data_IF_054635398424
#
_entry.id   IF_054635398424
#
_cell.length_a   1.000
_cell.length_b   1.000
_cell.length_c   1.000
_cell.angle_alpha   90.00
_cell.angle_beta   90.00
_cell.angle_gamma   90.00
#
_symmetry.space_group_name_H-M   'P 1'
#
loop_
_entity.id
_entity.type
_entity.pdbx_description
1 polymer ?
#
# COMPACT_ATOMS: atom_id res chain seq x y z
N UNK A 1 5.07 -21.29 -9.24
CA UNK A 1 4.76 -21.09 -7.60
C UNK A 1 5.93 -21.50 -6.88
N UNK A 2 6.99 -21.85 -7.55
CA UNK A 2 8.38 -21.49 -6.35
C UNK A 2 8.73 -20.20 -6.60
N UNK A 3 9.00 -19.23 -7.38
CA UNK A 3 9.38 -17.84 -6.92
C UNK A 3 8.75 -17.29 -6.49
N UNK A 4 7.29 -17.04 -6.12
CA UNK A 4 6.42 -16.35 -5.06
C UNK A 4 6.43 -17.09 -3.53
N UNK A 5 6.35 -18.25 -3.58
CA UNK A 5 6.91 -18.92 -2.20
C UNK A 5 8.33 -17.92 -1.69
N UNK A 6 9.11 -18.23 -2.86
CA UNK A 6 10.66 -17.76 -2.49
C UNK A 6 10.73 -16.29 -1.93
N UNK A 7 9.73 -15.44 -2.61
CA UNK A 7 9.12 -14.29 -2.45
C UNK A 7 9.04 -13.92 -1.07
N UNK A 8 7.95 -14.87 -0.83
CA UNK A 8 7.12 -14.44 0.59
C UNK A 8 7.86 -14.90 1.40
N UNK A 9 8.59 -16.03 1.25
CA UNK A 9 9.68 -16.50 2.60
C UNK A 9 10.44 -15.46 3.18
N UNK A 10 11.13 -14.50 2.03
CA UNK A 10 12.11 -14.11 2.15
C UNK A 10 11.60 -12.66 2.77
N UNK A 11 10.54 -12.34 2.55
CA UNK A 11 9.84 -11.20 3.42
C UNK A 11 9.45 -11.16 4.65
N UNK A 12 8.87 -12.93 5.11
CA UNK A 12 8.75 -13.00 6.23
C UNK A 12 10.02 -13.17 7.16
N UNK A 13 10.84 -13.70 6.27
CA UNK A 13 12.55 -13.50 6.85
C UNK A 13 12.86 -11.98 7.21
N UNK A 14 12.75 -11.28 6.70
CA UNK A 14 13.03 -10.04 6.47
C UNK A 14 12.43 -9.22 8.09
N UNK A 15 11.09 -9.43 8.21
CA UNK A 15 10.08 -8.92 9.02
C UNK A 15 10.53 -9.48 10.25
N UNK A 16 10.55 -10.49 10.77
CA UNK A 16 11.62 -11.13 11.91
C UNK A 16 12.63 -10.34 12.26
N UNK A 17 13.51 -10.02 11.33
CA UNK A 17 15.16 -9.41 11.33
C UNK A 17 15.10 -7.73 11.95
N UNK A 18 16.22 -7.72 12.82
CA UNK A 18 16.20 -6.22 13.48
C UNK A 18 17.05 -6.00 12.30
N UNK A 19 16.77 -4.29 12.13
CA UNK A 19 17.59 -3.43 11.52
C UNK A 19 19.36 -3.60 10.94
N UNK A 20 19.84 -3.91 12.40
CA UNK A 20 21.11 -4.07 12.49
C UNK A 20 21.45 -5.57 11.62
N UNK A 21 20.62 -6.66 11.62
CA UNK A 21 21.12 -8.00 11.09
C UNK A 21 20.86 -7.64 9.72
N UNK A 22 19.65 -6.87 9.46
CA UNK A 22 18.99 -6.86 7.99
C UNK A 22 20.33 -6.17 7.00
N UNK A 23 21.16 -5.08 8.03
CA UNK A 23 22.40 -4.74 7.50
C UNK A 23 23.53 -5.70 7.63
N UNK A 24 23.67 -6.20 8.57
CA UNK A 24 24.71 -7.21 8.35
C UNK A 24 24.43 -7.60 7.50
N UNK A 25 23.44 -8.66 6.91
CA UNK A 25 23.07 -9.42 6.01
C UNK A 25 22.69 -9.07 4.47
N UNK A 26 23.50 -7.73 4.28
CA UNK A 26 23.11 -7.18 2.58
C UNK A 26 21.66 -7.70 2.54
N UNK A 27 21.03 -7.46 3.11
CA UNK A 27 19.21 -7.87 3.02
C UNK A 27 18.58 -6.58 2.00
N UNK A 28 19.12 -5.25 2.26
CA UNK A 28 19.08 -3.86 1.30
C UNK A 28 19.29 -4.19 -0.02
N UNK A 29 21.01 -4.91 -0.28
CA UNK A 29 21.21 -5.06 -1.76
C UNK A 29 20.71 -6.05 -2.29
N UNK A 30 20.16 -7.58 -2.27
CA UNK A 30 19.19 -8.50 -2.21
C UNK A 30 17.93 -8.07 -2.74
N UNK A 31 17.04 -7.44 -1.57
CA UNK A 31 16.04 -6.38 -2.03
C UNK A 31 15.71 -5.69 -3.33
N UNK A 32 16.82 -4.41 -3.35
CA UNK A 32 17.52 -4.18 -5.07
C UNK A 32 17.56 -4.84 -5.89
N UNK A 33 18.38 -5.85 -5.62
CA UNK A 33 18.80 -6.77 -6.88
C UNK A 33 17.41 -7.65 -7.69
N UNK A 34 16.21 -8.28 -6.88
CA UNK A 34 14.92 -8.30 -7.23
C UNK A 34 14.35 -7.43 -7.83
N UNK A 35 13.90 -6.11 -7.70
CA UNK A 35 13.44 -5.48 -7.92
C UNK A 35 13.77 -4.86 -9.19
N UNK A 36 15.48 -4.76 -9.80
CA UNK A 36 16.05 -4.97 -11.14
C UNK A 36 15.86 -5.93 -12.09
N UNK A 37 15.55 -6.78 -11.02
CA UNK A 37 15.93 -8.32 -12.02
C UNK A 37 14.47 -8.65 -11.86
N UNK A 38 13.78 -9.71 -11.15
CA UNK A 38 12.50 -10.48 -10.60
C UNK A 38 11.75 -9.60 -11.40
N UNK A 39 11.46 -8.82 -10.32
CA UNK A 39 10.33 -7.65 -10.44
C UNK A 39 10.25 -7.25 -11.69
N UNK A 40 10.97 -6.51 -12.60
CA UNK A 40 11.15 -5.98 -13.68
C UNK A 40 10.73 -7.14 -15.01
N UNK A 41 11.56 -8.14 -14.94
CA UNK A 41 11.54 -9.47 -15.85
C UNK A 41 9.83 -9.70 -15.72
N UNK A 42 9.08 -9.74 -14.40
CA UNK A 42 8.11 -10.47 -14.47
C UNK A 42 7.07 -9.69 -14.75
N UNK A 43 7.19 -8.48 -14.43
CA UNK A 43 6.26 -7.55 -14.87
C UNK A 43 6.45 -6.91 -16.62
N UNK A 44 7.02 -7.37 -16.92
CA UNK A 44 7.63 -7.45 -18.47
C UNK A 44 6.59 -8.39 -19.13
N UNK A 45 7.12 -9.58 -18.90
CA UNK A 45 6.18 -10.84 -19.17
C UNK A 45 4.39 -10.54 -18.93
N UNK A 46 4.77 -10.37 -18.19
CA UNK A 46 2.69 -10.37 -17.52
C UNK A 46 2.01 -9.11 -18.48
N UNK A 47 2.78 -7.93 -18.44
CA UNK A 47 2.41 -7.15 -19.42
C UNK A 47 2.13 -6.98 -21.20
N UNK A 48 3.22 -8.43 -21.62
CA UNK A 48 3.25 -8.64 -22.58
C UNK A 48 2.00 -10.08 -22.80
N UNK A 49 1.49 -10.35 -22.35
CA UNK A 49 0.49 -11.78 -22.36
C UNK A 49 -1.12 -10.73 -22.16
N UNK A 50 -1.93 -11.43 -22.75
CA UNK A 50 -3.36 -11.01 -23.14
C UNK A 50 -3.86 -11.30 -21.84
N UNK A 51 -4.52 -10.47 -21.44
CA UNK A 51 -5.71 -10.21 -20.57
C UNK A 51 -6.36 -11.32 -19.85
N UNK A 52 -6.38 -11.81 -18.75
CA UNK A 52 -6.65 -12.96 -18.27
C UNK A 52 -6.59 -12.48 -16.77
N UNK A 53 -7.52 -13.53 -16.09
CA UNK A 53 -8.15 -13.03 -14.62
C UNK A 53 -6.59 -13.73 -13.40
N UNK A 54 -6.08 -15.29 -14.39
CA UNK A 54 -4.77 -15.24 -13.65
C UNK A 54 -3.95 -14.15 -13.61
N UNK A 55 -3.86 -13.59 -15.21
CA UNK A 55 -2.47 -12.55 -15.25
C UNK A 55 -3.09 -11.24 -14.28
N UNK A 56 -4.08 -10.79 -14.33
CA UNK A 56 -4.76 -9.69 -13.07
C UNK A 56 -4.47 -10.11 -11.71
N UNK A 57 -4.24 -11.73 -11.41
CA UNK A 57 -3.95 -11.84 -10.28
C UNK A 57 -2.02 -11.70 -9.98
N UNK A 58 -1.81 -12.40 -10.86
CA UNK A 58 -0.31 -12.54 -10.44
C UNK A 58 0.59 -10.83 -10.73
N UNK A 59 -0.03 -9.69 -11.20
CA UNK A 59 -0.08 -8.65 -11.48
C UNK A 59 0.14 -7.97 -10.29
N UNK A 60 -1.42 -8.17 -9.36
CA UNK A 60 -2.00 -7.39 -8.23
C UNK A 60 -0.67 -8.13 -6.96
N UNK A 61 -0.62 -9.48 -7.53
CA UNK A 61 1.18 -10.36 -6.29
C UNK A 61 1.87 -9.47 -6.58
N UNK A 62 2.10 -9.62 -7.77
CA UNK A 62 3.67 -8.72 -8.29
C UNK A 62 3.70 -7.38 -7.14
N UNK A 63 2.71 -6.92 -7.66
CA UNK A 63 2.19 -5.26 -7.00
C UNK A 63 2.67 -5.11 -5.63
N UNK A 64 1.91 -6.22 -5.24
CA UNK A 64 2.15 -6.29 -3.53
C UNK A 64 3.60 -6.83 -2.97
N UNK A 65 4.51 -7.14 -3.85
CA UNK A 65 6.09 -8.03 -3.19
C UNK A 65 6.87 -6.52 -3.39
N UNK A 66 6.70 -5.55 -4.73
CA UNK A 66 7.44 -4.73 -4.45
C UNK A 66 6.81 -3.43 -3.70
N UNK A 67 5.37 -2.91 -3.16
CA UNK A 67 5.06 -2.30 -2.23
C UNK A 67 5.64 -2.75 -0.41
N UNK A 68 6.03 -4.25 -0.36
CA UNK A 68 6.16 -4.52 0.78
C UNK A 68 7.77 -4.79 0.85
N UNK A 69 8.68 -4.61 -0.35
CA UNK A 69 9.91 -4.30 -0.20
C UNK A 69 10.29 -2.79 0.08
N UNK A 70 9.48 -2.03 -0.81
CA UNK A 70 9.81 -0.38 -0.83
C UNK A 70 9.60 0.05 0.78
N UNK A 71 8.61 -0.85 1.16
CA UNK A 71 8.16 -0.09 2.57
C UNK A 71 9.83 -0.63 3.61
N UNK A 72 10.34 -1.74 3.32
CA UNK A 72 11.70 -1.77 4.44
C UNK A 72 12.65 -1.03 4.04
N UNK A 73 12.83 -0.01 2.79
CA UNK A 73 13.97 0.59 2.27
C UNK A 73 13.22 2.15 2.94
N UNK A 74 11.92 2.39 3.36
CA UNK A 74 11.18 3.72 3.73
C UNK A 74 11.27 3.55 5.21
N UNK A 75 11.33 2.65 5.78
CA UNK A 75 10.84 1.95 7.34
C UNK A 75 11.89 3.23 8.25
N UNK A 76 13.20 3.11 8.12
CA UNK A 76 14.55 4.07 8.62
C UNK A 76 14.81 5.17 8.00
N UNK A 77 14.65 6.33 7.97
CA UNK A 77 14.92 7.32 7.22
C UNK A 77 16.04 7.70 7.25
N UNK A 78 17.45 7.15 7.41
CA UNK A 78 18.80 7.15 7.07
C UNK A 78 18.86 5.98 5.98
N UNK A 79 18.28 4.80 6.17
CA UNK A 79 17.96 4.07 5.00
C UNK A 79 17.39 4.43 3.67
N UNK A 80 16.00 5.23 4.06
CA UNK A 80 15.53 5.74 3.08
C UNK A 80 16.13 6.89 2.07
N UNK A 81 17.35 7.94 2.88
CA UNK A 81 17.72 8.85 1.78
C UNK A 81 19.24 8.20 1.33
N UNK A 82 19.91 7.08 1.77
CA UNK A 82 20.79 6.31 0.72
C UNK A 82 20.30 5.54 -0.07
N UNK A 83 18.93 4.97 0.00
CA UNK A 83 18.30 4.19 -1.00
C UNK A 83 17.61 4.86 -2.15
N UNK A 84 17.26 5.81 -1.94
CA UNK A 84 16.26 6.97 -2.75
C UNK A 84 16.62 6.71 -4.14
N UNK A 85 17.66 7.26 -4.15
CA UNK A 85 18.16 7.60 -5.88
C UNK A 85 18.56 6.24 -6.82
N UNK A 86 19.31 5.20 -6.05
CA UNK A 86 19.01 4.23 -6.65
C UNK A 86 18.22 3.68 -6.99
N UNK A 87 16.77 3.75 -6.10
CA UNK A 87 15.71 2.75 -6.17
C UNK A 87 14.36 3.74 -7.39
N UNK A 88 14.76 5.07 -7.35
CA UNK A 88 14.22 5.82 -8.36
C UNK A 88 14.75 5.27 -9.60
N UNK A 89 16.25 5.52 -10.00
CA UNK A 89 17.14 4.77 -10.89
C UNK A 89 16.13 3.63 -11.69
N UNK A 90 16.54 2.71 -10.56
CA UNK A 90 16.09 1.02 -11.27
C UNK A 90 14.66 1.30 -11.46
N UNK A 91 13.76 1.82 -10.65
CA UNK A 91 12.38 2.14 -10.77
C UNK A 91 11.80 2.82 -12.44
N UNK A 92 11.96 4.56 -12.09
CA UNK A 92 12.06 5.53 -13.21
C UNK A 92 12.85 6.01 -13.99
N UNK A 93 13.97 5.36 -13.45
CA UNK A 93 15.30 6.27 -14.42
C UNK A 93 14.91 6.14 -15.96
N UNK A 94 15.98 6.80 -16.68
CA UNK A 94 15.90 6.55 -18.58
C UNK A 94 17.06 5.82 -18.76
N UNK A 95 17.75 4.83 -17.79
CA UNK A 95 18.39 3.52 -18.08
C UNK A 95 17.60 2.32 -19.16
N UNK A 96 18.33 1.57 -19.92
CA UNK A 96 17.48 -0.07 -20.04
C UNK A 96 16.88 -0.80 -19.30
N UNK A 97 18.17 -0.92 -17.86
CA UNK A 97 17.64 -1.56 -16.78
C UNK A 97 16.19 -0.72 -15.82
N UNK A 98 15.97 -0.10 -16.22
CA UNK A 98 15.07 1.07 -15.60
C UNK A 98 13.64 -0.03 -15.74
N UNK A 99 12.62 -0.43 -14.72
CA UNK A 99 11.62 -0.91 -14.26
C UNK A 99 10.65 -0.23 -15.48
N UNK A 100 9.90 0.68 -15.85
CA UNK A 100 9.44 1.73 -16.45
C UNK A 100 10.04 1.24 -17.76
N UNK A 101 11.14 1.30 -18.33
CA UNK A 101 11.58 0.58 -19.58
C UNK A 101 11.21 -0.81 -20.08
N UNK A 102 11.27 -1.51 -19.30
CA UNK A 102 11.05 -2.88 -19.44
C UNK A 102 10.37 -3.67 -20.78
N UNK A 103 9.15 -2.79 -21.50
CA UNK A 103 8.47 -2.97 -22.59
C UNK A 103 8.69 -2.13 -23.82
N UNK A 104 10.42 -1.32 -23.53
CA UNK A 104 10.58 -0.05 -24.00
C UNK A 104 9.96 1.35 -23.48
N UNK A 105 10.42 2.60 -24.54
CA UNK A 105 10.29 3.93 -23.86
C UNK A 105 8.85 4.20 -24.27
N UNK A 106 8.01 3.52 -25.60
CA UNK A 106 6.65 4.40 -25.67
C UNK A 106 5.53 3.63 -24.92
N UNK A 107 5.99 2.52 -24.12
CA UNK A 107 5.29 1.90 -22.99
C UNK A 107 5.21 2.44 -21.79
N UNK A 108 6.52 3.36 -21.51
CA UNK A 108 6.51 3.98 -20.06
C UNK A 108 5.37 4.09 -19.39
N UNK A 109 4.11 5.03 -19.90
CA UNK A 109 2.88 5.23 -18.98
C UNK A 109 2.36 3.88 -18.28
N UNK A 110 2.40 3.03 -19.43
CA UNK A 110 1.51 1.79 -19.22
C UNK A 110 2.36 0.98 -18.16
N UNK A 111 3.37 1.56 -17.73
CA UNK A 111 4.38 0.63 -16.56
C UNK A 111 4.26 1.49 -15.20
N UNK A 112 4.41 2.66 -15.75
CA UNK A 112 4.51 3.84 -14.64
C UNK A 112 2.76 3.47 -13.68
N UNK A 113 2.10 3.20 -14.64
CA UNK A 113 0.62 3.15 -13.95
C UNK A 113 0.40 2.17 -13.37
N UNK A 114 1.33 0.85 -13.37
CA UNK A 114 1.47 -0.69 -12.35
C UNK A 114 2.09 0.30 -10.74
N UNK A 115 3.33 1.39 -10.82
CA UNK A 115 3.98 1.41 -9.99
C UNK A 115 2.88 2.15 -9.16
N UNK A 116 2.10 3.26 -9.12
CA UNK A 116 1.16 3.72 -8.62
C UNK A 116 0.52 3.18 -7.52
N UNK A 117 0.00 2.10 -7.58
CA UNK A 117 -0.73 1.53 -6.57
C UNK A 117 0.22 0.82 -5.26
N UNK A 118 1.07 0.15 -5.63
CA UNK A 118 2.27 0.00 -4.46
C UNK A 118 3.19 1.51 -3.77
N UNK A 119 3.27 2.22 -4.07
CA UNK A 119 3.90 3.16 -3.78
C UNK A 119 2.65 4.31 -3.29
N UNK A 120 1.29 4.64 -3.40
CA UNK A 120 0.35 4.65 -2.76
C UNK A 120 -0.14 4.07 -1.48
N UNK A 121 -0.16 2.55 -1.37
CA UNK A 121 -0.16 1.81 -0.36
C UNK A 121 0.62 2.35 0.32
N UNK A 122 2.06 2.63 0.10
CA UNK A 122 3.15 3.18 1.15
C UNK A 122 2.48 4.74 1.93
N UNK A 123 2.20 5.57 0.58
CA UNK A 123 1.91 7.17 1.44
C UNK A 123 0.70 6.86 1.86
N UNK A 124 -0.16 5.79 2.23
CA UNK A 124 -1.12 5.72 3.06
C UNK A 124 -0.49 5.41 4.79
N UNK A 125 0.55 4.27 4.55
CA UNK A 125 1.05 4.23 5.60
C UNK A 125 1.49 5.22 6.14
N UNK A 126 2.49 5.97 5.41
CA UNK A 126 3.27 7.22 5.99
C UNK A 126 2.06 8.37 6.36
N UNK A 127 0.87 8.43 6.36
CA UNK A 127 -0.13 9.08 6.74
C UNK A 127 -0.67 8.66 7.80
N UNK A 128 -0.78 7.64 8.47
CA UNK A 128 -1.29 6.80 9.31
C UNK A 128 0.11 7.23 10.28
N UNK A 129 1.41 6.78 10.25
CA UNK A 129 2.51 6.57 11.17
C UNK A 129 2.56 8.68 11.31
N UNK A 130 2.47 9.51 11.02
CA UNK A 130 2.33 11.13 10.90
C UNK A 130 0.92 11.21 11.67
N UNK A 131 0.21 10.84 11.76
CA UNK A 131 -1.45 11.33 12.21
C UNK A 131 -1.24 10.19 13.64
N UNK A 132 -0.95 9.44 13.71
CA UNK A 132 -0.39 8.90 15.00
C UNK A 132 0.64 8.01 15.34
N UNK A 133 1.74 8.47 15.55
CA UNK A 133 3.30 7.43 15.79
C UNK A 133 3.14 6.40 16.71
N UNK A 134 1.84 6.74 17.64
CA UNK A 134 1.76 5.06 18.47
C UNK A 134 1.23 4.40 17.57
N UNK A 135 0.74 3.92 16.58
CA UNK A 135 0.40 3.05 15.60
C UNK A 135 1.65 2.71 14.88
N UNK A 136 3.01 3.03 14.82
CA UNK A 136 4.15 2.81 14.05
C UNK A 136 4.32 1.34 14.04
N UNK A 137 4.36 1.18 15.42
CA UNK A 137 4.80 -0.02 16.28
C UNK A 137 3.98 -1.59 15.92
N UNK A 138 3.00 -0.84 15.39
CA UNK A 138 2.00 -2.34 15.05
C UNK A 138 1.70 -2.36 13.86
N UNK A 139 2.76 -1.99 12.76
CA UNK A 139 2.05 -1.66 11.31
C UNK A 139 3.34 -3.18 10.67
N UNK A 140 2.66 -4.00 10.06
CA UNK A 140 3.42 -5.04 9.64
C UNK A 140 2.58 -5.12 7.99
N UNK A 141 4.03 -5.17 7.26
CA UNK A 141 3.85 -5.31 5.66
C UNK A 141 2.94 -6.26 5.14
N UNK A 142 3.36 -7.89 5.96
CA UNK A 142 2.78 -8.90 5.56
C UNK A 142 1.28 -9.22 6.23
N UNK A 143 1.11 -8.02 7.08
CA UNK A 143 -0.79 -8.66 7.82
C UNK A 143 -1.18 -7.04 6.62
N UNK A 144 -0.88 -6.73 5.90
CA UNK A 144 -1.34 -5.14 5.44
C UNK A 144 -1.21 -5.83 4.02
N UNK A 145 -0.65 -5.66 3.29
CA UNK A 145 -1.01 -5.66 1.92
C UNK A 145 -1.19 -7.27 1.49
N UNK A 146 -2.81 -7.40 0.90
CA UNK A 146 -3.57 -8.51 0.86
C UNK A 146 -2.39 -9.34 -0.61
N UNK A 147 -3.19 -10.56 -0.71
CA UNK A 147 -2.98 -11.30 -2.12
C UNK A 147 -3.69 -11.06 -3.34
N UNK A 148 -3.38 -11.13 -4.44
CA UNK A 148 -3.71 -10.31 -5.81
C UNK A 148 -5.10 -11.00 -5.77
N UNK A 149 -5.72 -12.17 -5.13
CA UNK A 149 -6.91 -12.93 -5.49
C UNK A 149 -8.13 -11.89 -4.55
N UNK A 150 -7.54 -11.44 -3.76
CA UNK A 150 -8.26 -10.68 -3.08
C UNK A 150 -8.37 -8.53 -2.86
N UNK A 151 -7.30 -8.69 -3.42
CA UNK A 151 -7.35 -7.38 -4.71
C UNK A 151 -8.46 -7.69 -5.81
N UNK A 152 -8.40 -8.41 -6.55
CA UNK A 152 -8.59 -8.61 -7.67
C UNK A 152 -10.40 -8.81 -7.65
N UNK A 153 -10.99 -9.72 -6.96
CA UNK A 153 -12.29 -10.37 -6.81
C UNK A 153 -13.14 -9.37 -5.33
N UNK A 154 -11.93 -9.42 -4.36
CA UNK A 154 -13.30 -9.01 -3.15
C UNK A 154 -12.55 -7.43 -3.03
N UNK A 155 -11.73 -6.41 -4.02
CA UNK A 155 -12.04 -5.26 -4.02
C UNK A 155 -10.81 -4.71 -2.92
N UNK A 156 -10.21 -6.11 -2.32
CA UNK A 156 -9.24 -5.16 -0.55
C UNK A 156 -8.22 -5.36 -0.90
N UNK A 157 -7.73 -3.69 -1.18
CA UNK A 157 -5.74 -3.44 -1.80
C UNK A 157 -5.44 -4.03 -0.29
N UNK A 158 -6.00 -3.67 1.13
CA UNK A 158 -5.24 -3.04 2.44
C UNK A 158 -5.89 -3.85 3.45
N UNK A 159 -5.23 -4.24 4.74
CA UNK A 159 -5.96 -4.43 6.24
C UNK A 159 -5.00 -4.17 6.72
N UNK A 160 -5.99 -3.35 7.77
CA UNK A 160 -5.54 -2.83 8.84
C UNK A 160 -6.37 -3.20 10.15
N UNK A 161 -5.33 -3.89 11.28
CA UNK A 161 -6.00 -4.08 12.35
C UNK A 161 -4.93 -3.14 13.71
N UNK A 162 -5.44 -2.26 14.01
CA UNK A 162 -4.73 -1.06 15.21
C UNK A 162 -4.92 -1.59 16.50
N UNK A 163 -5.11 -2.40 16.92
CA UNK A 163 -5.09 -3.58 17.77
C UNK A 163 -6.03 -3.17 18.69
N UNK A 164 -7.07 -2.56 18.50
CA UNK A 164 -8.36 -1.60 18.60
C UNK A 164 -9.35 -2.58 18.88
N UNK A 165 -10.03 -2.59 19.98
CA UNK A 165 -11.18 -3.63 20.49
C UNK A 165 -12.79 -2.79 20.49
N UNK A 166 -13.58 -3.09 20.34
CA UNK A 166 -15.30 -2.69 20.25
C UNK A 166 -15.15 -2.73 22.15
N UNK A 167 -16.34 -2.05 22.54
CA UNK A 167 -16.90 -2.47 23.50
C UNK A 167 -17.34 -3.25 24.44
N UNK A 168 -17.86 -4.16 23.55
CA UNK A 168 -17.87 -5.64 23.71
C UNK A 168 -16.30 -6.62 23.19
N UNK A 169 -15.19 -6.05 23.68
CA UNK A 169 -14.04 -6.87 23.09
C UNK A 169 -13.81 -7.26 22.12
N UNK A 170 -14.60 -7.10 20.87
CA UNK A 170 -14.21 -8.06 19.41
C UNK A 170 -12.99 -6.76 19.12
N UNK A 171 -12.38 -7.57 18.51
CA UNK A 171 -11.19 -7.02 17.40
C UNK A 171 -11.64 -6.19 16.24
N UNK A 172 -11.08 -5.29 16.22
CA UNK A 172 -11.78 -4.30 15.10
C UNK A 172 -10.88 -4.42 13.67
N UNK A 173 -11.05 -5.01 12.38
CA UNK A 173 -10.69 -5.45 11.50
C UNK A 173 -11.12 -4.13 10.62
N UNK A 174 -10.21 -3.48 9.39
CA UNK A 174 -10.53 -2.33 8.36
C UNK A 174 -9.83 -2.78 7.11
N UNK A 175 -10.82 -3.30 6.28
CA UNK A 175 -10.74 -3.53 5.49
C UNK A 175 -10.64 -2.24 4.17
N UNK A 176 -9.47 -2.07 3.05
CA UNK A 176 -9.65 -0.74 2.70
C UNK A 176 -9.46 -1.21 0.85
N UNK A 177 -10.16 -0.27 -0.11
CA UNK A 177 -10.01 -0.70 -1.06
C UNK A 177 -9.72 1.45 -1.33
N UNK A 178 -8.21 0.82 -1.90
CA UNK A 178 -7.49 2.60 -2.11
C UNK A 178 -7.21 2.84 -3.17
N UNK A 179 -7.17 3.97 -3.69
CA UNK A 179 -6.77 4.83 -4.89
C UNK A 179 -6.45 6.01 -4.64
N UNK A 180 -5.40 6.06 -5.91
CA UNK A 180 -4.48 6.86 -6.34
C UNK A 180 -4.84 8.52 -6.53
N UNK A 181 -5.15 9.60 -6.30
CA UNK A 181 -5.64 10.78 -6.86
C UNK A 181 -4.06 12.19 -7.09
N UNK A 182 -3.96 12.39 -8.38
CA UNK A 182 -2.71 13.57 -8.84
C UNK A 182 -3.29 14.58 -8.01
N UNK A 183 -3.94 15.03 -7.35
CA UNK A 183 -4.46 16.16 -6.06
C UNK A 183 -3.62 16.15 -5.02
N UNK A 184 -3.57 17.21 -4.25
CA UNK A 184 -2.83 17.27 -3.03
C UNK A 184 -3.88 17.02 -2.04
N UNK A 185 -4.68 16.00 -1.77
CA UNK A 185 -5.64 15.95 -1.28
C UNK A 185 -5.91 13.82 -0.31
N UNK A 186 -6.50 14.00 0.87
CA UNK A 186 -6.90 12.55 1.31
C UNK A 186 -7.72 12.64 1.89
N UNK A 187 -8.81 11.55 1.37
CA UNK A 187 -10.10 11.64 1.90
C UNK A 187 -10.74 10.19 2.15
N UNK A 188 -11.07 9.96 3.48
CA UNK A 188 -11.47 8.65 3.86
C UNK A 188 -13.42 8.42 3.99
N UNK A 189 -13.36 7.68 3.75
CA UNK A 189 -15.16 7.50 3.26
C UNK A 189 -15.51 6.10 4.13
N UNK A 190 -15.98 5.89 5.02
CA UNK A 190 -16.38 4.21 5.27
C UNK A 190 -17.65 4.24 4.56
N UNK A 191 -17.35 2.64 3.83
CA UNK A 191 -18.62 2.07 3.28
C UNK A 191 -19.59 1.66 4.44
N UNK A 192 -20.83 1.65 4.48
CA UNK A 192 -22.12 1.35 4.99
C UNK A 192 -22.77 0.60 4.28
N UNK A 193 -23.01 -0.80 4.58
CA UNK A 193 -24.00 -1.70 4.07
C UNK A 193 -25.65 -0.74 4.12
N UNK A 194 -26.49 -0.38 2.70
CA UNK A 194 -27.48 -0.32 2.71
C UNK A 194 -27.68 1.49 2.90
N UNK A 195 -26.47 2.12 2.83
CA UNK A 195 -26.17 3.36 2.27
C UNK A 195 -25.29 3.59 0.99
N UNK A 196 -25.39 2.91 -0.04
CA UNK A 196 -24.93 3.10 -1.43
C UNK A 196 -25.89 3.29 -2.29
N UNK A 197 -26.38 5.17 -2.30
CA UNK A 197 -27.27 5.47 -3.06
C UNK A 197 -26.77 5.69 -4.30
N UNK A 198 -25.86 5.48 -5.08
CA UNK A 198 -25.34 6.42 -5.83
C UNK A 198 -24.48 5.32 -6.62
N UNK A 199 -24.32 5.03 -8.37
CA UNK A 199 -23.94 4.18 -8.99
C UNK A 199 -22.38 4.13 -8.50
N UNK A 200 -21.79 5.10 -8.13
CA UNK A 200 -20.10 5.66 -7.59
C UNK A 200 -20.10 5.78 -5.91
N UNK A 201 -19.56 5.66 -5.41
CA UNK A 201 -19.51 5.87 -4.10
C UNK A 201 -17.46 6.81 -4.01
N UNK A 202 -17.25 7.86 -4.35
CA UNK A 202 -16.38 8.90 -4.56
C UNK A 202 -15.83 8.10 -5.27
N UNK A 203 -14.63 7.39 -5.67
CA UNK A 203 -13.80 7.37 -7.16
C UNK A 203 -14.04 5.30 -7.79
N UNK A 204 -14.70 5.32 -6.13
CA UNK A 204 -15.06 3.69 -6.24
C UNK A 204 -16.47 3.08 -7.04
N UNK A 205 -16.77 2.01 -7.95
CA UNK A 205 -17.74 1.67 -8.48
C UNK A 205 -18.77 1.04 -7.29
N UNK A 206 -19.81 0.98 -7.43
CA UNK A 206 -21.12 0.70 -6.72
C UNK A 206 -20.71 -0.59 -6.84
N UNK A 207 -20.15 -1.70 -7.53
CA UNK A 207 -19.94 -2.91 -7.38
C UNK A 207 -18.94 -3.65 -6.78
N UNK A 208 -17.92 -2.57 -7.25
CA UNK A 208 -16.35 -2.81 -6.29
C UNK A 208 -16.85 -2.44 -4.68
N UNK A 209 -17.73 -1.69 -4.62
CA UNK A 209 -17.79 -1.25 -3.08
C UNK A 209 -18.89 -2.88 -2.48
N UNK A 210 -19.89 -3.34 -3.15
CA UNK A 210 -20.54 -4.49 -2.71
C UNK A 210 -19.15 -5.73 -2.76
N UNK A 211 -18.55 -5.47 -3.59
CA UNK A 211 -17.67 -6.91 -2.99
C UNK A 211 -16.72 -6.78 -1.64
N UNK A 212 -16.20 -5.60 -1.75
CA UNK A 212 -16.05 -4.78 -0.40
C UNK A 212 -16.75 -5.24 0.45
N UNK A 213 -17.72 -4.75 0.66
CA UNK A 213 -18.86 -5.40 2.08
C UNK A 213 -18.74 -6.93 2.20
N UNK A 214 -19.28 -7.52 1.10
CA UNK A 214 -19.54 -9.07 0.74
C UNK A 214 -18.22 -9.80 1.66
N UNK A 215 -17.32 -9.46 1.00
CA UNK A 215 -15.87 -9.86 1.71
C UNK A 215 -15.81 -9.65 3.28
N UNK A 216 -16.43 -8.31 3.61
CA UNK A 216 -16.48 -7.94 4.91
C UNK A 216 -17.00 -9.22 6.25
N UNK A 217 -17.66 -9.59 5.21
CA UNK A 217 -19.04 -10.77 6.27
C UNK A 217 -17.65 -12.17 5.90
N UNK A 218 -17.01 -12.15 5.35
CA UNK A 218 -16.52 -13.16 5.32
C UNK A 218 -16.04 -14.26 6.74
N UNK A 219 -16.48 -15.63 6.54
CA UNK A 219 -16.49 -16.21 8.12
C UNK A 219 -15.04 -16.15 8.90
N UNK A 220 -14.00 -15.92 7.93
CA UNK A 220 -12.59 -15.79 8.27
C UNK A 220 -12.48 -14.62 9.47
N UNK A 221 -13.83 -13.81 9.36
CA UNK A 221 -13.86 -12.71 10.66
C UNK A 221 -14.99 -12.64 11.33
N UNK A 222 -15.98 -13.75 11.58
CA UNK A 222 -16.61 -14.35 12.54
C UNK A 222 -16.65 -13.63 13.70
N UNK A 223 -15.25 -13.67 14.31
CA UNK A 223 -14.90 -13.39 15.66
C UNK A 223 -14.69 -11.39 16.13
N UNK A 224 -14.80 -11.05 14.42
CA UNK A 224 -13.79 -9.62 14.62
C UNK A 224 -15.41 -8.50 14.11
N UNK A 225 -15.18 -7.49 14.63
CA UNK A 225 -16.00 -6.25 13.76
C UNK A 225 -15.02 -5.68 12.76
N UNK A 226 -15.68 -5.83 11.46
CA UNK A 226 -14.99 -5.89 10.10
C UNK A 226 -16.06 -4.02 9.95
N UNK A 227 -14.93 -2.97 9.54
CA UNK A 227 -15.43 -1.99 8.83
C UNK A 227 -14.84 -1.80 7.22
N UNK A 228 -15.66 -1.59 6.61
CA UNK A 228 -14.73 -1.63 5.20
C UNK A 228 -14.60 -0.33 4.43
N UNK A 229 -13.77 0.38 4.24
CA UNK A 229 -13.60 2.00 3.49
C UNK A 229 -12.95 2.46 1.99
N UNK A 230 -13.50 3.19 1.52
CA UNK A 230 -12.36 3.92 0.46
C UNK A 230 -11.65 4.76 0.83
N UNK A 231 -10.62 4.72 0.27
CA UNK A 231 -9.10 5.47 1.01
C UNK A 231 -8.81 6.64 -0.28
N UNK A 232 -8.73 7.42 -0.66
CA UNK A 232 -8.02 8.22 -1.86
C UNK A 232 -6.65 9.16 -0.96
N UNK A 233 -5.45 8.74 -1.39
CA UNK A 233 -4.34 9.70 -1.47
C UNK A 233 -3.92 10.54 -2.76
N UNK A 234 -2.66 11.20 -2.29
CA UNK A 234 -1.71 12.03 -3.28
C UNK A 234 -0.86 10.40 -4.24
N UNK A 235 -1.06 10.47 -5.23
CA UNK A 235 0.06 10.12 -5.83
C UNK A 235 1.73 10.23 -5.80
N UNK A 236 2.01 9.30 -6.22
CA UNK A 236 3.58 9.83 -5.74
C UNK A 236 4.68 10.71 -6.58
N UNK A 237 4.03 11.20 -7.44
CA UNK A 237 4.46 12.23 -8.12
C UNK A 237 3.79 13.58 -7.94
N UNK A 238 2.51 13.74 -7.16
CA UNK A 238 2.28 14.76 -5.92
C UNK A 238 3.39 15.55 -5.40
N UNK A 239 3.04 17.36 -5.53
CA UNK A 239 4.74 18.16 -4.86
C UNK A 239 4.33 17.62 -3.43
N UNK A 240 3.59 17.02 -2.32
CA UNK A 240 3.60 16.60 -1.11
C UNK A 240 4.02 15.52 -1.01
N UNK A 241 4.44 14.31 -2.09
CA UNK A 241 5.08 12.85 -1.84
C UNK A 241 6.23 13.15 -2.22
N UNK A 242 7.57 13.02 -1.32
CA UNK A 242 8.81 13.32 -1.99
C UNK A 242 9.53 12.06 -2.81
N UNK A 243 9.16 10.89 -2.69
CA UNK A 243 9.77 9.82 -2.85
C UNK A 243 9.06 8.66 -3.21
N UNK A 244 9.46 7.77 -4.21
CA UNK A 244 9.20 6.40 -4.14
C UNK A 244 8.65 5.65 -2.83
N UNK A 245 9.22 5.88 -1.66
CA UNK A 245 8.52 5.34 -0.69
C UNK A 245 7.52 5.58 -0.02
N UNK A 246 6.81 6.86 -0.85
CA UNK A 246 5.39 7.46 -0.24
C UNK A 246 5.36 8.61 0.74
N UNK A 247 6.58 8.85 0.92
CA UNK A 247 7.21 9.58 2.42
C UNK A 247 6.35 11.35 2.09
N UNK A 248 5.40 11.68 3.30
CA UNK A 248 4.93 13.09 3.00
C UNK A 248 5.54 14.00 3.27
N UNK A 249 5.66 15.26 2.65
CA UNK A 249 6.80 16.68 3.17
C UNK A 249 6.15 16.94 4.01
N UNK A 250 6.14 16.35 5.27
CA UNK A 250 5.49 17.59 6.51
C UNK A 250 6.68 18.20 7.00
N UNK A 251 7.59 18.44 6.33
CA UNK A 251 7.99 19.78 6.82
C UNK A 251 7.50 21.12 5.90
N UNK A 252 6.79 20.89 4.83
CA UNK A 252 5.71 21.42 3.99
C UNK A 252 4.37 22.07 4.86
N UNK A 253 4.16 23.13 4.63
CA UNK A 253 2.94 23.63 4.73
C UNK A 253 1.48 22.45 4.61
N UNK A 254 1.37 22.69 2.94
CA UNK A 254 0.46 21.30 2.29
C UNK A 254 0.58 20.23 2.88
N UNK A 255 2.16 19.79 3.16
CA UNK A 255 2.27 18.46 3.94
C UNK A 255 1.85 18.07 5.32
N UNK A 256 1.65 19.14 6.01
CA UNK A 256 0.79 19.08 7.32
C UNK A 256 -0.18 19.54 7.44
N UNK A 257 -1.20 20.42 6.45
CA UNK A 257 -2.01 20.16 5.83
C UNK A 257 -3.12 19.16 5.74
N UNK A 258 -2.49 18.26 4.88
CA UNK A 258 -2.90 17.24 4.25
C UNK A 258 -3.19 16.03 5.83
N UNK A 259 -1.85 15.88 6.53
CA UNK A 259 -1.79 15.33 7.48
C UNK A 259 -2.75 15.11 8.55
N UNK A 260 -3.54 16.94 8.89
CA UNK A 260 -4.13 17.17 10.18
C UNK A 260 -5.76 16.73 9.39
N UNK A 261 -6.27 17.08 7.90
CA UNK A 261 -7.07 17.03 6.81
C UNK A 261 -7.24 15.16 7.35
N UNK A 262 -6.43 14.41 6.74
CA UNK A 262 -6.60 13.08 7.01
C UNK A 262 -6.87 12.55 8.07
N UNK A 263 -6.20 13.10 9.18
CA UNK A 263 -6.50 12.26 10.84
C UNK A 263 -7.50 12.79 11.17
N UNK A 264 -8.31 13.96 10.95
CA UNK A 264 -9.68 14.46 11.28
C UNK A 264 -10.58 13.51 10.52
N UNK A 265 -10.85 13.49 9.51
CA UNK A 265 -11.79 12.45 8.45
C UNK A 265 -11.50 11.15 8.84
N UNK A 266 -10.13 10.64 8.89
CA UNK A 266 -10.16 9.14 9.38
C UNK A 266 -10.53 9.14 10.75
N UNK A 267 -10.09 9.73 11.54
CA UNK A 267 -10.91 9.79 12.81
C UNK A 267 -12.91 9.96 12.76
N UNK A 268 -12.92 10.83 12.31
CA UNK A 268 -14.63 10.97 12.31
C UNK A 268 -15.08 9.75 11.20
N UNK A 269 -14.45 9.08 10.76
CA UNK A 269 -15.47 8.29 9.47
C UNK A 269 -14.62 6.30 10.51
N UNK A 270 -13.98 6.61 11.35
CA UNK A 270 -13.71 5.49 12.69
C UNK A 270 -12.52 4.92 11.96
N UNK A 271 -12.07 5.05 10.52
CA UNK A 271 -10.51 4.96 10.45
C UNK A 271 -9.65 4.67 11.54
N UNK A 272 -9.22 5.46 11.96
CA UNK A 272 -7.73 6.21 12.73
C UNK A 272 -8.71 5.51 14.41
N UNK A 273 -7.98 5.37 15.09
CA UNK A 273 -8.76 5.68 16.47
C UNK A 273 -8.79 6.36 16.78
N UNK A 274 -9.50 7.09 18.18
CA UNK A 274 -9.45 8.23 18.76
C UNK A 274 -8.50 7.97 19.86
N UNK A 275 -7.47 8.78 20.04
CA UNK A 275 -6.53 8.87 20.67
C UNK A 275 -7.32 8.86 22.15
N UNK A 276 -6.41 8.02 23.32
CA UNK A 276 -7.04 8.93 24.34
C UNK A 276 -5.99 10.00 24.81
N UNK A 277 -7.02 11.06 24.76
CA UNK A 277 -6.31 12.52 25.76
C UNK A 277 -6.09 11.62 27.54
N UNK A 278 -4.80 11.56 27.80
CA UNK A 278 -4.47 11.47 29.31
C UNK A 278 -5.25 12.49 30.04
N UNK A 279 -6.08 12.39 30.29
CA UNK A 279 -6.79 13.01 31.75
C UNK A 279 -5.93 13.13 32.65
#
# INVERSE_FOLDING_TARGET
MSDQLAELQTIEQVEGMSLRDRLKEGVFDSLYGRIGGGFRYKLGELLSQKQTEERDIALANLQKYLATTLYYFGEDLQIAKEWDKRLDEILLGENKRSVVNVLGENKRALVEAHLLGPISALTLIDLIKRSDPSLKSGLRPSEIFVGGKRDVYDKVDLVFRFNTKTSDGKPVVRLVQLKSIPEVDARVARIVPGELKNNYFGLVRKDEAEKLINYSKDPIYKDAQVKAFVILVPAFDSSVVNNIYGIIRASTKEGRDLIDVFRTEAVEQGFLPRLKTRS
#
